data_IF_207323668515
#
_entry.id   IF_207323668515
#
_cell.length_a   1.000
_cell.length_b   1.000
_cell.length_c   1.000
_cell.angle_alpha   90.00
_cell.angle_beta   90.00
_cell.angle_gamma   90.00
#
_symmetry.space_group_name_H-M   'P 1'
#
loop_
_entity.id
_entity.type
_entity.pdbx_description
1 polymer ?
#
# COMPACT_ATOMS: atom_id res chain seq x y z
N UNK A 1 11.75 -11.53 -7.29
CA UNK A 1 11.55 -10.27 -7.31
C UNK A 1 10.15 -9.72 -7.14
N UNK A 2 9.94 -8.72 -6.40
CA UNK A 2 8.08 -8.38 -6.16
C UNK A 2 8.22 -6.90 -6.93
N UNK A 3 6.95 -6.96 -7.06
CA UNK A 3 6.51 -5.32 -7.37
C UNK A 3 5.68 -4.96 -6.73
N UNK A 4 6.00 -3.74 -5.65
CA UNK A 4 5.63 -3.14 -4.68
C UNK A 4 4.35 -2.06 -5.64
N UNK A 5 3.49 -1.66 -5.15
CA UNK A 5 3.03 -0.38 -5.74
C UNK A 5 2.78 0.73 -4.51
N UNK A 6 3.34 1.63 -4.37
CA UNK A 6 3.09 2.27 -3.26
C UNK A 6 2.29 3.50 -3.54
N UNK A 7 1.56 4.09 -2.24
CA UNK A 7 0.18 5.21 -3.02
C UNK A 7 0.38 6.01 -1.86
N UNK A 8 1.24 7.14 -1.57
CA UNK A 8 2.11 8.52 -0.96
C UNK A 8 1.76 9.39 -1.78
N UNK A 9 1.08 10.64 -1.10
CA UNK A 9 1.90 11.62 -1.45
C UNK A 9 2.62 12.88 -1.10
N UNK A 10 3.42 11.96 -0.05
CA UNK A 10 4.89 12.58 0.63
C UNK A 10 5.59 11.89 -0.33
N UNK A 11 6.39 13.07 -1.46
CA UNK A 11 7.36 12.54 -2.18
C UNK A 11 8.83 11.88 -1.52
N UNK A 12 9.02 12.26 -0.58
CA UNK A 12 10.18 11.87 0.37
C UNK A 12 10.08 10.77 0.72
N UNK A 13 8.85 10.70 1.66
CA UNK A 13 8.83 9.00 1.68
C UNK A 13 8.53 8.12 0.92
N UNK A 14 7.92 8.27 -0.30
CA UNK A 14 8.02 7.55 -1.43
C UNK A 14 9.47 7.29 -1.98
N UNK A 15 10.33 8.36 -2.69
CA UNK A 15 11.60 8.06 -2.99
C UNK A 15 12.73 7.12 -1.96
N UNK A 16 12.11 7.26 -0.38
CA UNK A 16 12.65 6.48 0.29
C UNK A 16 12.69 5.29 0.25
N UNK A 17 11.18 4.66 0.20
CA UNK A 17 10.63 3.52 -0.34
C UNK A 17 10.88 3.37 -1.07
N UNK A 18 11.03 4.13 -2.28
CA UNK A 18 11.33 2.92 -3.67
C UNK A 18 13.08 2.49 -3.44
N UNK A 19 13.69 3.56 -2.95
CA UNK A 19 14.88 3.45 -2.85
C UNK A 19 15.22 2.16 -1.89
N UNK A 20 14.93 1.80 -0.57
CA UNK A 20 15.03 0.73 0.08
C UNK A 20 14.55 -0.63 -0.56
N UNK A 21 13.21 -0.78 -1.23
CA UNK A 21 12.55 -1.38 -2.30
C UNK A 21 13.66 -2.49 -2.93
N UNK A 22 14.29 -1.28 -3.78
CA UNK A 22 15.22 -1.49 -4.93
C UNK A 22 16.32 -2.23 -4.11
N UNK A 23 16.87 -1.37 -3.34
CA UNK A 23 17.88 -2.86 -2.61
C UNK A 23 17.75 -3.93 -1.95
N UNK A 24 16.41 -4.12 -1.91
CA UNK A 24 15.94 -5.21 -1.39
C UNK A 24 15.72 -6.34 -2.82
N UNK A 25 15.96 -5.92 -3.83
CA UNK A 25 15.18 -6.44 -4.89
C UNK A 25 14.01 -6.66 -5.81
N UNK A 26 13.14 -5.64 -5.15
CA UNK A 26 12.22 -5.55 -5.71
C UNK A 26 11.63 -4.31 -6.27
N UNK A 27 10.62 -4.60 -7.37
CA UNK A 27 10.40 -3.04 -8.06
C UNK A 27 9.46 -2.54 -7.54
N UNK A 28 9.61 -1.03 -7.04
CA UNK A 28 8.86 -0.05 -6.33
C UNK A 28 8.22 0.69 -7.49
N UNK A 29 6.58 1.06 -7.40
CA UNK A 29 6.21 1.75 -8.82
C UNK A 29 5.47 2.42 -7.89
N UNK A 30 4.78 4.19 -8.01
CA UNK A 30 4.31 4.72 -7.34
C UNK A 30 3.51 6.12 -7.77
N UNK A 31 2.21 5.66 -6.93
CA UNK A 31 1.41 6.77 -7.33
C UNK A 31 0.46 7.64 -6.58
N UNK A 32 0.72 8.82 -6.27
CA UNK A 32 0.39 9.54 -5.79
C UNK A 32 -1.28 9.85 -5.93
N UNK A 33 -2.16 9.72 -6.65
CA UNK A 33 -3.31 10.09 -6.37
C UNK A 33 -4.46 9.02 -6.37
N UNK A 34 -4.93 9.38 -5.48
CA UNK A 34 -6.34 8.26 -5.09
C UNK A 34 -7.43 7.89 -6.32
N UNK A 35 -7.64 8.90 -7.41
CA UNK A 35 -8.35 8.43 -8.39
C UNK A 35 -7.37 7.68 -9.77
N UNK A 36 -6.54 6.79 -9.20
CA UNK A 36 -5.93 6.33 -10.57
C UNK A 36 -5.73 5.25 -9.95
N UNK A 37 -5.74 4.68 -8.46
CA UNK A 37 -5.16 3.58 -7.54
C UNK A 37 -5.61 2.01 -8.45
N UNK A 38 -6.62 2.12 -8.54
CA UNK A 38 -7.68 1.10 -8.61
C UNK A 38 -7.19 0.29 -10.28
N UNK A 39 -7.26 1.26 -11.02
CA UNK A 39 -6.69 1.25 -12.65
C UNK A 39 -5.19 1.08 -12.68
N UNK A 40 -4.36 1.56 -12.06
CA UNK A 40 -2.92 0.87 -11.94
C UNK A 40 -2.88 -0.25 -11.32
N UNK A 41 -3.80 -0.86 -10.28
CA UNK A 41 -3.26 -2.13 -9.72
C UNK A 41 -3.95 -2.76 -10.52
N UNK A 42 -5.04 -2.74 -11.34
CA UNK A 42 -5.62 -3.32 -12.67
C UNK A 42 -4.37 -3.30 -13.80
N UNK A 43 -3.41 -2.37 -14.00
CA UNK A 43 -2.97 -2.65 -14.75
C UNK A 43 -1.42 -3.30 -14.79
N UNK A 44 -1.03 -2.99 -13.46
CA UNK A 44 -0.05 -3.22 -12.77
C UNK A 44 0.45 -4.32 -12.24
N UNK A 45 -0.75 -4.96 -11.83
CA UNK A 45 -1.09 -6.18 -10.86
C UNK A 45 -0.03 -6.35 -9.84
N UNK A 46 0.24 -5.75 -9.07
CA UNK A 46 1.36 -5.72 -8.19
C UNK A 46 1.32 -6.56 -7.08
N UNK A 47 2.74 -6.95 -6.44
CA UNK A 47 2.55 -8.72 -5.29
C UNK A 47 2.26 -7.74 -4.22
N UNK A 48 2.12 -6.81 -4.28
CA UNK A 48 1.77 -6.14 -2.79
C UNK A 48 1.54 -4.60 -3.31
N UNK A 49 0.38 -3.81 -2.26
CA UNK A 49 0.03 -2.81 -2.67
C UNK A 49 0.23 -1.89 -0.92
N UNK A 50 1.19 -0.79 -0.93
CA UNK A 50 1.09 -0.32 0.40
C UNK A 50 0.46 1.25 0.48
N UNK A 51 -0.26 1.47 0.95
CA UNK A 51 -1.50 2.80 0.71
C UNK A 51 -1.56 3.62 1.92
N UNK A 52 -1.11 4.73 1.79
CA UNK A 52 -1.37 5.81 3.29
C UNK A 52 -3.14 5.89 3.30
N UNK A 53 -3.50 6.13 4.25
CA UNK A 53 -4.99 5.75 4.21
C UNK A 53 -5.56 7.39 4.18
N UNK A 54 -4.89 8.42 4.15
CA UNK A 54 -5.18 9.68 3.71
C UNK A 54 -3.89 10.42 2.70
N UNK A 55 -4.51 10.51 1.76
CA UNK A 55 -3.83 11.60 0.57
C UNK A 55 -4.33 12.62 0.61
N UNK A 56 -3.56 13.95 1.41
CA UNK A 56 -3.88 15.06 1.29
C UNK A 56 -5.39 14.66 2.62
N UNK A 57 -6.01 15.41 2.14
CA UNK A 57 -7.64 15.20 2.80
C UNK A 57 -8.25 14.24 2.04
N UNK A 58 -7.64 13.29 1.13
CA UNK A 58 -8.94 12.43 0.87
C UNK A 58 -8.43 11.03 1.74
N UNK A 59 -9.93 10.55 1.71
CA UNK A 59 -9.92 9.04 2.63
C UNK A 59 -9.66 8.03 1.17
N UNK A 60 -8.58 6.77 1.57
CA UNK A 60 -8.38 5.82 0.67
C UNK A 60 -9.26 4.76 1.06
N UNK A 61 -10.24 4.65 2.06
CA UNK A 61 -11.22 3.61 2.89
C UNK A 61 -12.02 3.09 1.86
N UNK A 62 -12.45 3.78 0.63
CA UNK A 62 -13.37 3.49 -0.50
C UNK A 62 -12.15 2.83 -1.46
N UNK A 63 -11.02 2.84 -1.82
CA UNK A 63 -10.36 2.39 -2.80
C UNK A 63 -10.08 0.96 -1.55
N UNK A 64 -9.86 0.60 -0.93
CA UNK A 64 -9.47 0.28 0.07
C UNK A 64 -10.68 -0.96 -0.20
N UNK A 65 -11.72 -0.53 -0.21
CA UNK A 65 -13.46 -1.46 -0.23
C UNK A 65 -12.83 -2.34 -1.68
N UNK A 66 -12.90 -1.19 -3.03
CA UNK A 66 -13.00 -1.44 -3.98
C UNK A 66 -12.27 -3.09 -4.57
N UNK A 67 -10.69 -2.55 -3.93
CA UNK A 67 -9.81 -3.31 -4.30
C UNK A 67 -10.07 -4.80 -3.50
N UNK A 68 -10.87 -4.69 -2.53
CA UNK A 68 -10.99 -6.09 -1.54
C UNK A 68 -12.65 -6.94 -2.21
N UNK A 69 -13.34 -6.22 -2.55
CA UNK A 69 -14.46 -6.88 -3.67
C UNK A 69 -14.33 -7.29 -4.58
N UNK A 70 -13.71 -6.73 -5.22
CA UNK A 70 -12.96 -6.89 -6.85
C UNK A 70 -13.11 -7.59 -6.84
N UNK A 71 -13.61 -9.02 -7.67
CA UNK A 71 -13.21 -10.38 -7.98
C UNK A 71 -11.68 -11.14 -8.56
N UNK A 72 -11.12 -9.68 -9.15
CA UNK A 72 -10.00 -9.99 -9.72
C UNK A 72 -8.78 -9.33 -8.98
N UNK A 73 -9.07 -8.48 -8.13
CA UNK A 73 -8.51 -7.99 -7.23
C UNK A 73 -7.71 -8.40 -5.74
N UNK A 74 -8.85 -8.53 -5.51
CA UNK A 74 -9.43 -8.87 -3.76
C UNK A 74 -8.21 -10.05 -3.18
N UNK A 75 -7.22 -10.53 -4.27
CA UNK A 75 -6.72 -11.44 -3.73
C UNK A 75 -5.08 -10.97 -3.99
N UNK A 76 -4.80 -9.54 -3.92
CA UNK A 76 -3.73 -8.53 -3.87
C UNK A 76 -3.24 -8.37 -2.58
N UNK A 77 -2.53 -8.35 -2.03
CA UNK A 77 -2.44 -7.75 -0.17
C UNK A 77 -1.97 -6.58 -0.30
N UNK A 78 -2.75 -5.97 0.69
CA UNK A 78 -2.90 -4.11 0.86
C UNK A 78 -2.29 -4.17 2.46
N UNK A 79 -1.45 -2.55 2.11
CA UNK A 79 -0.88 -2.75 3.92
C UNK A 79 -1.53 -1.16 3.85
N UNK A 80 -2.16 -0.91 4.97
CA UNK A 80 -2.76 0.82 5.14
C UNK A 80 -1.21 1.25 6.02
N UNK A 81 -1.16 2.27 5.69
CA UNK A 81 -0.35 2.90 6.79
C UNK A 81 -1.02 4.12 7.09
N UNK A 82 -0.84 4.69 8.23
CA UNK A 82 -1.87 6.06 9.11
C UNK A 82 -1.40 6.77 10.39
N UNK A 83 -0.98 7.88 10.05
CA UNK A 83 -0.64 8.40 11.44
C UNK A 83 -2.27 7.96 12.31
N UNK A 84 -3.67 7.89 11.99
CA UNK A 84 -4.32 7.64 12.87
C UNK A 84 -4.68 6.13 13.20
N UNK A 85 -4.78 5.93 14.53
CA UNK A 85 -5.43 4.82 14.62
C UNK A 85 -6.61 4.00 14.43
N UNK A 86 -6.97 3.67 13.01
CA UNK A 86 -7.95 2.83 12.09
C UNK A 86 -7.86 1.24 11.75
N UNK A 87 -7.24 1.25 12.77
CA UNK A 87 -6.73 -0.33 12.47
C UNK A 87 -7.99 -1.76 12.17
N UNK A 88 -8.86 -1.63 13.30
CA UNK A 88 -9.75 -2.79 13.32
C UNK A 88 -10.50 -1.89 12.35
N UNK A 89 -11.25 -0.89 11.70
CA UNK A 89 -11.59 -0.79 10.34
C UNK A 89 -10.84 -0.99 9.24
N UNK A 90 -9.89 -0.55 8.90
CA UNK A 90 -8.88 -0.87 7.62
C UNK A 90 -9.41 -2.77 7.82
N UNK A 91 -9.11 -3.16 9.12
CA UNK A 91 -8.91 -4.63 9.36
C UNK A 91 -10.08 -5.09 8.92
N UNK A 92 -11.03 -4.92 8.52
CA UNK A 92 -12.91 -5.51 8.94
C UNK A 92 -13.34 -5.19 7.35
N UNK A 93 -12.50 -3.85 6.39
CA UNK A 93 -12.72 -3.88 5.33
C UNK A 93 -11.99 -4.78 4.38
N UNK A 94 -11.05 -5.59 4.68
CA UNK A 94 -10.52 -6.22 4.22
C UNK A 94 -8.65 -5.99 4.42
N UNK A 95 -8.65 -5.34 4.65
CA UNK A 95 -6.54 -5.10 4.60
C UNK A 95 -6.17 -5.99 5.46
N UNK A 96 -4.71 -6.52 4.89
CA UNK A 96 -4.02 -7.50 5.26
C UNK A 96 -3.56 -7.01 5.82
N UNK A 97 -2.93 -5.77 6.67
CA UNK A 97 -1.77 -5.28 7.42
C UNK A 97 -2.23 -3.81 8.10
N UNK A 98 -2.02 -3.10 8.61
CA UNK A 98 -2.08 -1.79 8.78
C UNK A 98 -0.82 -1.41 10.37
N UNK A 99 -0.34 -0.43 9.68
CA UNK A 99 1.17 -0.02 10.30
C UNK A 99 0.83 1.69 10.46
N UNK A 100 0.81 1.38 12.05
CA UNK A 100 0.40 3.36 12.51
C UNK A 100 1.88 4.29 12.26
N UNK A 101 1.64 5.16 11.84
CA UNK A 101 3.01 6.31 11.57
C UNK A 101 3.30 6.85 13.09
N UNK A 102 4.40 6.88 13.10
CA UNK A 102 5.92 6.58 12.24
C UNK A 102 6.36 4.91 12.74
N UNK A 103 6.40 4.13 11.70
CA UNK A 103 6.60 3.43 11.80
C UNK A 103 8.09 3.19 11.57
N UNK A 104 8.77 1.91 11.57
CA UNK A 104 10.11 1.80 12.00
C UNK A 104 9.99 0.89 9.94
N UNK A 105 10.96 1.55 9.11
CA UNK A 105 11.11 0.96 7.69
C UNK A 105 11.57 -0.24 7.39
N UNK A 106 12.23 -0.77 8.35
CA UNK A 106 12.64 -2.02 8.40
C UNK A 106 10.98 -3.30 8.79
N UNK A 107 10.57 -2.74 9.58
CA UNK A 107 9.08 -3.07 9.95
C UNK A 107 7.73 -3.37 8.70
N UNK A 108 8.29 -2.47 8.09
CA UNK A 108 7.06 -2.12 6.76
C UNK A 108 8.16 -3.52 5.33
N UNK A 109 9.46 -3.22 5.17
CA UNK A 109 9.50 -4.08 4.65
C UNK A 109 9.73 -5.83 4.97
N UNK A 110 9.47 -6.14 5.77
CA UNK A 110 9.39 -7.55 6.71
C UNK A 110 7.96 -7.54 6.30
N UNK A 111 6.96 -6.73 6.52
CA UNK A 111 5.98 -6.92 6.51
C UNK A 111 5.23 -7.26 4.63
N UNK A 112 5.44 -6.74 3.70
CA UNK A 112 5.99 -6.47 2.28
C UNK A 112 6.39 -8.02 2.24
N UNK A 113 7.53 -8.45 2.27
CA UNK A 113 8.05 -9.63 2.60
C UNK A 113 7.36 -10.68 2.92
N UNK A 114 6.66 -10.40 3.77
CA UNK A 114 5.98 -11.84 4.27
C UNK A 114 4.61 -11.96 3.84
N UNK A 115 4.11 -10.80 3.04
CA UNK A 115 2.88 -10.90 1.98
C UNK A 115 2.86 -10.91 0.75
N UNK A 116 4.25 -10.80 0.24
CA UNK A 116 4.24 -10.76 -1.43
C UNK A 116 5.17 -11.90 -2.10
N UNK A 117 4.06 -13.17 -1.56
CA UNK A 117 4.99 -14.42 -1.65
C UNK A 117 4.57 -14.88 -3.17
#
# INVERSE_FOLDING_TARGET
MSKVLVVEDDQQMTHLLQTLLSLEGHEALATPRPDTIVDTVRRVRPDVVVMDLHLGQVSTLDVLKTLKTDSALKSIPVIIVSGLDAEDKCMQIGADAFMLKPYSPNALLDKIKDLAK
#
